data_IF_964401790596
#
_entry.id   IF_964401790596
#
_cell.length_a   1.000
_cell.length_b   1.000
_cell.length_c   1.000
_cell.angle_alpha   90.00
_cell.angle_beta   90.00
_cell.angle_gamma   90.00
#
_symmetry.space_group_name_H-M   'P 1'
#
loop_
_entity.id
_entity.type
_entity.pdbx_description
1 polymer ?
#
# COMPACT_ATOMS: atom_id res chain seq x y z
N UNK A 1 -23.63 -29.06 15.94
CA UNK A 1 -22.24 -29.64 15.16
C UNK A 1 -22.71 -28.77 13.78
N UNK A 2 -22.02 -28.28 12.70
CA UNK A 2 -21.62 -27.63 11.83
C UNK A 2 -20.91 -28.98 10.65
N UNK A 3 -22.00 -29.44 10.12
CA UNK A 3 -21.90 -30.07 8.91
C UNK A 3 -21.11 -29.68 7.78
N UNK A 4 -20.64 -30.48 7.39
CA UNK A 4 -19.81 -30.23 5.35
C UNK A 4 -21.47 -29.87 4.98
N UNK A 5 -22.05 -30.54 4.72
CA UNK A 5 -23.57 -30.18 4.43
C UNK A 5 -24.04 -28.94 4.60
N UNK A 6 -24.02 -28.51 5.85
CA UNK A 6 -24.41 -27.55 5.65
C UNK A 6 -23.89 -25.68 5.58
N UNK A 7 -22.37 -26.33 5.34
CA UNK A 7 -21.50 -25.69 4.81
C UNK A 7 -21.45 -25.77 3.52
N UNK A 8 -22.44 -26.41 2.52
CA UNK A 8 -22.44 -26.70 1.33
C UNK A 8 -23.54 -26.07 0.72
N UNK A 9 -24.45 -25.95 1.74
CA UNK A 9 -25.92 -25.40 1.08
C UNK A 9 -26.44 -23.88 1.09
N UNK A 10 -25.23 -22.86 1.85
CA UNK A 10 -25.51 -21.94 1.78
C UNK A 10 -24.57 -20.80 2.45
N UNK A 11 -24.59 -19.52 1.98
CA UNK A 11 -23.57 -19.06 2.87
C UNK A 11 -23.51 -18.58 4.61
N UNK A 12 -22.02 -18.99 5.30
CA UNK A 12 -22.05 -19.00 6.42
C UNK A 12 -23.05 -17.92 6.99
N UNK A 13 -23.61 -18.45 8.24
CA UNK A 13 -24.55 -17.10 8.89
C UNK A 13 -25.70 -16.03 7.94
N UNK A 14 -25.73 -16.63 6.63
CA UNK A 14 -26.68 -16.07 5.78
C UNK A 14 -25.28 -14.63 5.29
N UNK A 15 -24.60 -14.61 5.76
CA UNK A 15 -23.49 -13.07 5.30
C UNK A 15 -23.36 -12.75 4.08
N UNK A 16 -23.00 -11.98 3.29
CA UNK A 16 -22.81 -10.85 2.15
C UNK A 16 -20.96 -11.14 1.80
N UNK A 17 -20.64 -12.69 1.89
CA UNK A 17 -19.40 -13.55 2.10
C UNK A 17 -18.39 -12.58 0.31
N UNK A 18 -19.55 -12.55 -1.05
CA UNK A 18 -18.85 -12.02 -1.66
C UNK A 18 -18.22 -10.67 -1.82
N UNK A 19 -19.17 -9.61 -1.20
CA UNK A 19 -18.47 -8.11 -0.52
C UNK A 19 -17.65 -8.34 0.26
N UNK A 20 -18.26 -8.91 1.25
CA UNK A 20 -17.09 -8.94 2.39
C UNK A 20 -15.67 -9.43 2.00
N UNK A 21 -15.46 -10.19 1.14
CA UNK A 21 -14.03 -10.73 1.01
C UNK A 21 -13.68 -9.88 -0.56
N UNK A 22 -14.27 -8.79 -1.25
CA UNK A 22 -14.36 -7.96 -1.94
C UNK A 22 -13.98 -7.06 -0.89
N UNK A 23 -14.20 -6.77 -0.07
CA UNK A 23 -13.97 -5.55 1.24
C UNK A 23 -12.45 -5.66 1.86
N UNK A 24 -12.27 -6.82 1.88
CA UNK A 24 -11.80 -7.80 2.61
C UNK A 24 -9.94 -7.64 2.14
N UNK A 25 -10.04 -7.70 0.30
CA UNK A 25 -9.20 -7.66 -0.91
C UNK A 25 -8.13 -6.67 -0.88
N UNK A 26 -9.37 -5.65 -0.77
CA UNK A 26 -8.87 -4.00 -0.83
C UNK A 26 -8.62 -3.59 0.75
N UNK A 27 -8.79 -4.18 1.46
CA UNK A 27 -8.54 -3.54 3.11
C UNK A 27 -6.91 -4.63 3.56
N UNK A 28 -6.65 -5.46 2.50
CA UNK A 28 -5.19 -6.08 2.85
C UNK A 28 -4.32 -5.32 1.53
N UNK A 29 -5.03 -5.12 0.89
CA UNK A 29 -4.13 -3.90 -0.37
C UNK A 29 -3.85 -2.89 0.69
N UNK A 30 -4.42 -2.47 0.94
CA UNK A 30 -4.71 -1.10 1.89
C UNK A 30 -3.44 -1.38 2.71
N UNK A 31 -3.48 -1.78 3.49
CA UNK A 31 -2.28 -2.85 4.67
C UNK A 31 -1.13 -2.60 4.31
N UNK A 32 -1.46 -3.58 3.23
CA UNK A 32 0.40 -3.66 2.59
C UNK A 32 0.73 -2.15 1.92
N UNK A 33 0.05 -1.54 1.05
CA UNK A 33 0.56 0.28 1.08
C UNK A 33 0.37 1.10 2.06
N UNK A 34 0.31 0.71 3.17
CA UNK A 34 0.66 1.57 4.04
C UNK A 34 1.92 0.76 5.05
N UNK A 35 1.72 -0.13 5.39
CA UNK A 35 2.80 -0.70 6.17
C UNK A 35 3.62 -0.82 5.52
N UNK A 36 4.08 -1.77 4.15
CA UNK A 36 5.35 -1.33 3.19
C UNK A 36 5.62 -0.34 2.73
N UNK A 37 4.32 0.95 2.61
CA UNK A 37 4.80 2.03 1.89
C UNK A 37 4.92 2.98 2.72
N UNK A 38 5.47 3.17 4.01
CA UNK A 38 6.59 4.31 5.05
C UNK A 38 7.98 3.64 4.95
N UNK A 39 8.35 1.98 4.52
CA UNK A 39 9.45 2.13 4.29
C UNK A 39 9.86 2.44 2.87
N UNK A 40 8.74 2.11 1.75
CA UNK A 40 9.64 2.58 0.17
C UNK A 40 9.31 3.86 0.45
N UNK A 41 9.07 4.85 1.40
CA UNK A 41 8.80 6.18 1.35
C UNK A 41 10.09 6.81 2.51
N UNK A 42 10.33 6.22 3.13
CA UNK A 42 11.96 6.11 4.14
C UNK A 42 12.85 5.85 3.10
N UNK A 43 13.33 5.06 1.93
CA UNK A 43 13.61 4.64 1.04
C UNK A 43 14.00 5.83 -0.14
N UNK A 44 12.90 6.53 -0.17
CA UNK A 44 12.99 7.75 -1.07
C UNK A 44 13.35 9.13 -0.49
N UNK A 45 13.02 8.72 0.79
CA UNK A 45 13.67 10.27 1.89
C UNK A 45 15.35 10.35 2.01
N UNK A 46 15.62 8.83 2.16
CA UNK A 46 17.25 8.30 1.76
C UNK A 46 17.74 8.99 0.75
N UNK A 47 17.30 8.94 -0.15
CA UNK A 47 17.83 9.90 -1.31
C UNK A 47 18.38 11.21 -1.51
N UNK A 48 17.59 12.01 -0.42
CA UNK A 48 17.39 13.23 -0.36
C UNK A 48 18.98 13.97 1.04
N UNK A 49 19.00 12.59 1.67
CA UNK A 49 20.56 12.63 2.80
C UNK A 49 21.46 12.69 2.47
N UNK A 50 22.39 13.80 2.62
CA UNK A 50 23.57 13.66 2.24
C UNK A 50 24.77 13.01 3.15
N UNK A 51 24.03 13.38 4.60
CA UNK A 51 24.96 12.88 5.98
C UNK A 51 24.88 11.13 6.56
N UNK A 52 25.96 10.26 6.39
CA UNK A 52 26.10 8.97 6.30
C UNK A 52 25.04 8.12 7.82
N UNK A 53 25.18 9.60 8.91
CA UNK A 53 24.60 8.77 9.95
C UNK A 53 23.45 8.53 10.00
N UNK A 54 22.52 10.14 9.52
CA UNK A 54 21.07 10.20 8.80
C UNK A 54 20.97 8.88 7.98
N UNK A 55 21.74 8.72 6.68
CA UNK A 55 21.22 7.26 6.17
C UNK A 55 21.46 6.10 6.83
N UNK A 56 22.31 5.90 7.68
CA UNK A 56 22.02 4.97 9.10
C UNK A 56 20.70 4.75 9.74
N UNK A 57 20.57 6.00 10.19
CA UNK A 57 19.38 6.36 11.14
C UNK A 57 17.90 5.81 10.20
N UNK A 58 17.85 6.49 8.72
CA UNK A 58 16.77 5.96 8.38
C UNK A 58 16.67 3.59 7.93
N UNK A 59 17.86 3.61 7.85
CA UNK A 59 18.05 2.00 7.18
C UNK A 59 17.61 0.91 8.86
N UNK A 60 18.18 1.93 10.31
CA UNK A 60 17.94 1.07 11.57
C UNK A 60 16.47 1.19 11.87
N UNK A 61 15.94 2.80 11.26
CA UNK A 61 14.31 2.61 11.61
C UNK A 61 13.29 2.00 11.03
N UNK A 62 13.57 1.34 9.77
CA UNK A 62 13.05 0.45 8.97
C UNK A 62 13.44 -0.93 9.39
N UNK A 63 14.59 -1.34 9.52
CA UNK A 63 14.90 -2.88 9.84
C UNK A 63 14.18 -3.72 10.68
N UNK A 64 13.69 -3.32 11.39
CA UNK A 64 12.64 -4.72 12.18
C UNK A 64 11.73 -4.52 11.67
N UNK A 65 11.34 -4.15 11.00
CA UNK A 65 9.60 -3.76 10.26
C UNK A 65 9.63 -4.54 8.75
N UNK A 66 10.53 -4.42 8.41
CA UNK A 66 10.47 -4.17 6.65
C UNK A 66 9.47 -5.67 5.43
N UNK A 67 10.36 -6.53 6.55
CA UNK A 67 10.07 -7.66 5.59
C UNK A 67 8.72 -8.17 6.08
N UNK A 68 8.68 -8.12 7.64
CA UNK A 68 7.02 -8.34 8.06
C UNK A 68 6.04 -7.86 7.39
N UNK A 69 5.99 -5.87 7.04
CA UNK A 69 4.90 -5.48 5.87
C UNK A 69 5.28 -5.89 4.83
N UNK A 70 6.37 -6.39 4.07
CA UNK A 70 6.10 -6.95 2.78
C UNK A 70 5.12 -7.88 2.37
N UNK A 71 5.26 -8.87 3.76
CA UNK A 71 3.92 -10.10 3.55
C UNK A 71 2.41 -10.03 3.41
N UNK A 72 1.96 -8.60 3.89
CA UNK A 72 0.80 -8.34 3.68
C UNK A 72 0.47 -8.06 1.53
N UNK A 73 1.52 -8.00 0.68
CA UNK A 73 1.62 -8.28 -0.46
C UNK A 73 1.31 -9.62 -0.87
N UNK A 74 1.70 -10.66 -0.04
CA UNK A 74 1.48 -12.02 -0.58
C UNK A 74 0.04 -12.31 0.50
N UNK A 75 -0.13 -11.74 1.50
CA UNK A 75 -1.64 -11.72 1.79
C UNK A 75 -2.17 -11.49 0.99
N UNK A 76 -2.20 -10.08 0.67
CA UNK A 76 -3.21 -9.84 -0.61
C UNK A 76 -3.67 -10.40 -1.83
N UNK A 77 -2.75 -11.05 -1.96
CA UNK A 77 -2.46 -12.20 -3.62
C UNK A 77 -2.90 -13.49 -3.21
N UNK A 78 -2.78 -13.78 -2.06
CA UNK A 78 -3.01 -14.90 -1.28
C UNK A 78 -4.52 -15.01 -1.43
N UNK A 79 -5.31 -13.96 -0.56
CA UNK A 79 -6.71 -13.76 -0.84
C UNK A 79 -6.95 -13.86 -1.67
N UNK A 80 -6.75 -12.98 -2.52
CA UNK A 80 -7.28 -12.64 -4.52
C UNK A 80 -7.44 -14.31 -4.71
N UNK A 81 -6.56 -14.95 -5.14
CA UNK A 81 -6.37 -16.42 -5.52
C UNK A 81 -7.21 -17.26 -5.41
N UNK A 82 -7.48 -17.17 -3.45
CA UNK A 82 -8.45 -18.09 -2.81
C UNK A 82 -9.97 -17.76 -3.16
N UNK A 83 -10.07 -16.20 -2.90
CA UNK A 83 -11.55 -15.88 -3.19
C UNK A 83 -11.82 -15.70 -5.11
N UNK A 84 -10.96 -14.92 -5.44
CA UNK A 84 -11.34 -14.63 -7.02
C UNK A 84 -10.09 -15.57 -7.83
N UNK A 85 -9.83 -16.65 -8.33
CA UNK A 85 -9.14 -17.35 -8.77
C UNK A 85 -8.61 -17.20 -10.49
N UNK A 86 -10.40 -16.68 -10.99
CA UNK A 86 -10.44 -16.36 -12.14
C UNK A 86 -9.59 -15.27 -12.46
N UNK A 87 -10.16 -14.19 -11.38
CA UNK A 87 -9.73 -12.50 -12.04
C UNK A 87 -7.73 -12.34 -11.00
N UNK A 88 -7.79 -13.27 -10.47
CA UNK A 88 -6.13 -13.67 -9.97
C UNK A 88 -5.13 -14.13 -11.32
N UNK A 89 -5.63 -15.15 -11.92
CA UNK A 89 -4.87 -15.48 -13.38
C UNK A 89 -5.36 -14.73 -14.34
N UNK A 90 -6.29 -14.21 -14.74
CA UNK A 90 -6.74 -12.98 -15.91
C UNK A 90 -5.53 -12.02 -15.14
N UNK A 91 -5.81 -11.25 -14.25
CA UNK A 91 -4.80 -9.82 -14.08
C UNK A 91 -3.56 -10.15 -14.34
N UNK A 92 -3.26 -11.09 -13.65
CA UNK A 92 -1.28 -11.59 -13.14
C UNK A 92 -0.83 -12.08 -14.88
N UNK A 93 -1.70 -12.82 -15.66
CA UNK A 93 -1.01 -13.11 -16.77
C UNK A 93 -1.60 -11.76 -17.63
N UNK A 94 -2.64 -11.01 -17.52
CA UNK A 94 -2.67 -9.43 -18.69
C UNK A 94 -1.51 -8.73 -18.45
N UNK A 95 -0.69 -8.76 -16.53
CA UNK A 95 -0.03 -7.60 -16.55
C UNK A 95 1.42 -8.23 -16.20
N UNK A 96 1.99 -9.70 -16.72
CA UNK A 96 3.09 -10.19 -16.93
C UNK A 96 4.30 -9.66 -16.41
N UNK A 97 4.71 -8.30 -17.50
CA UNK A 97 5.92 -7.58 -17.72
C UNK A 97 6.08 -6.80 -16.42
N UNK A 98 4.85 -6.12 -15.85
CA UNK A 98 4.50 -5.52 -14.63
C UNK A 98 5.04 -6.28 -13.68
N UNK A 99 4.08 -7.09 -13.55
CA UNK A 99 4.98 -8.37 -11.99
C UNK A 99 6.60 -8.42 -11.82
N UNK A 100 6.72 -8.70 -12.92
CA UNK A 100 8.19 -8.69 -12.79
C UNK A 100 9.12 -7.69 -12.64
N UNK A 101 8.73 -6.71 -13.26
CA UNK A 101 9.30 -5.19 -12.78
C UNK A 101 8.92 -5.01 -11.42
N UNK A 102 7.54 -5.21 -11.10
CA UNK A 102 7.39 -4.95 -9.34
C UNK A 102 8.32 -6.14 -8.94
N UNK A 103 8.27 -7.13 -8.88
CA UNK A 103 9.14 -8.25 -8.33
C UNK A 103 10.72 -7.76 -8.32
N UNK A 104 11.22 -7.39 -9.41
CA UNK A 104 12.72 -6.76 -9.50
C UNK A 104 13.06 -5.41 -8.19
N UNK A 105 11.88 -4.72 -8.90
CA UNK A 105 11.98 -3.46 -7.69
C UNK A 105 11.76 -4.20 -6.26
N UNK A 106 11.20 -4.81 -5.48
CA UNK A 106 11.12 -5.52 -4.48
C UNK A 106 12.51 -6.16 -4.01
N UNK A 107 13.09 -7.01 -4.64
CA UNK A 107 14.14 -7.52 -4.63
C UNK A 107 15.35 -6.71 -4.65
N UNK A 108 15.41 -5.62 -5.55
CA UNK A 108 16.13 -4.69 -5.41
C UNK A 108 16.28 -3.78 -3.91
N UNK A 109 15.19 -3.49 -3.28
CA UNK A 109 14.46 -2.85 -2.41
C UNK A 109 15.52 -3.23 -1.04
N UNK A 110 15.21 -4.65 -0.93
CA UNK A 110 15.13 -5.86 0.18
C UNK A 110 16.34 -6.00 0.38
N UNK A 111 17.17 -6.30 -1.45
CA UNK A 111 18.27 -6.80 -0.40
C UNK A 111 19.82 -5.38 -0.75
N UNK A 112 19.35 -4.53 -0.84
CA UNK A 112 20.43 -3.34 -0.96
C UNK A 112 20.62 -2.75 0.44
N UNK A 113 19.34 -3.01 1.19
CA UNK A 113 20.00 -2.59 2.40
C UNK A 113 20.95 -3.57 3.22
N UNK A 114 20.99 -4.61 2.99
CA UNK A 114 21.64 -5.78 3.32
C UNK A 114 23.35 -5.51 2.80
N UNK A 115 22.97 -5.36 1.41
CA UNK A 115 24.24 -5.01 0.66
C UNK A 115 24.93 -3.99 1.09
N UNK A 116 24.71 -2.84 1.79
CA UNK A 116 24.71 -1.51 1.89
C UNK A 116 25.84 -1.31 3.49
N UNK A 117 25.15 -2.31 4.25
CA UNK A 117 25.79 -2.54 5.63
C UNK A 117 27.13 -3.60 5.47
N UNK A 118 27.30 -4.33 4.75
CA UNK A 118 28.13 -5.09 4.22
C UNK A 118 29.76 -4.30 4.02
N UNK A 119 29.62 -3.47 3.57
CA UNK A 119 30.88 -2.97 3.25
C UNK A 119 30.76 -1.21 3.49
N UNK A 120 31.69 -0.47 4.00
CA UNK A 120 32.20 0.85 4.24
C UNK A 120 32.76 1.64 3.29
N UNK A 121 33.19 1.23 2.08
CA UNK A 121 33.56 1.73 0.78
C UNK A 121 32.48 2.63 0.31
N UNK A 122 33.11 4.04 0.09
CA UNK A 122 32.24 4.95 -0.40
C UNK A 122 31.63 4.50 -1.62
N UNK A 123 32.35 3.80 -2.83
CA UNK A 123 31.94 3.29 -3.90
C UNK A 123 30.53 1.90 -3.63
N UNK A 124 30.90 1.37 -2.98
CA UNK A 124 29.91 -0.10 -2.57
C UNK A 124 28.60 0.97 -1.90
N UNK A 125 28.94 1.59 -0.84
CA UNK A 125 27.52 2.32 -0.45
C UNK A 125 26.79 3.44 -1.45
N UNK A 126 27.50 3.61 -2.37
CA UNK A 126 26.80 4.85 -3.25
C UNK A 126 25.91 3.80 -4.14
N UNK A 127 26.40 2.34 -4.71
CA UNK A 127 25.84 1.66 -5.78
C UNK A 127 24.39 1.20 -4.87
N UNK A 128 24.50 0.32 -3.81
CA UNK A 128 23.58 -0.49 -3.04
C UNK A 128 22.42 1.18 -2.38
N UNK A 129 23.09 2.01 -2.37
CA UNK A 129 22.12 3.10 -1.57
C UNK A 129 21.75 3.66 -2.32
N UNK A 130 21.94 3.78 -3.99
CA UNK A 130 21.26 4.33 -5.40
C UNK A 130 19.78 2.94 -5.29
N UNK A 131 20.35 1.57 -5.50
CA UNK A 131 19.58 0.40 -5.39
C UNK A 131 18.77 0.57 -4.55
N UNK A 132 18.71 0.80 -2.95
CA UNK A 132 17.92 0.93 -2.69
C UNK A 132 16.64 2.09 -3.06
N UNK A 133 17.62 3.11 -3.11
CA UNK A 133 16.23 4.53 -3.57
C UNK A 133 15.50 3.60 -4.80
N UNK A 134 16.16 3.31 -5.70
CA UNK A 134 15.70 2.74 -7.12
C UNK A 134 13.90 2.09 -6.24
N UNK A 135 14.77 0.83 -6.25
CA UNK A 135 13.90 -0.15 -5.75
C UNK A 135 12.36 0.21 -4.56
N UNK A 136 12.75 1.52 -3.66
CA UNK A 136 11.47 1.98 -3.19
C UNK A 136 11.17 3.06 -3.99
N UNK A 137 11.17 3.39 -4.80
CA UNK A 137 10.36 4.43 -5.89
C UNK A 137 9.78 3.55 -6.73
N UNK A 138 10.59 3.11 -7.63
CA UNK A 138 9.93 1.50 -8.22
C UNK A 138 8.81 0.88 -8.11
N UNK A 139 9.07 -0.03 -6.90
CA UNK A 139 7.97 -0.64 -6.53
C UNK A 139 6.71 -0.07 -6.19
N UNK A 140 6.77 0.86 -5.76
CA UNK A 140 5.21 1.79 -5.52
C UNK A 140 4.92 2.62 -6.45
N UNK A 141 5.44 2.68 -7.38
CA UNK A 141 5.13 3.37 -8.72
C UNK A 141 4.64 2.34 -9.98
N UNK A 142 5.35 1.04 -9.92
CA UNK A 142 4.51 -0.12 -10.87
C UNK A 142 3.58 -0.56 -10.37
N UNK A 143 3.55 -0.96 -8.87
CA UNK A 143 2.00 -1.47 -8.03
C UNK A 143 1.13 -0.61 -8.12
N UNK A 144 1.34 1.24 -8.02
CA UNK A 144 -0.06 2.07 -8.76
C UNK A 144 -0.14 1.66 -10.28
N UNK A 145 0.52 1.67 -11.04
CA UNK A 145 0.66 1.67 -12.47
C UNK A 145 -0.47 0.00 -12.54
N UNK A 146 0.18 -0.82 -11.69
CA UNK A 146 -1.14 -2.13 -11.98
C UNK A 146 -2.14 -2.15 -11.88
N UNK A 147 -2.69 -1.45 -10.34
CA UNK A 147 -3.66 -0.80 -9.47
C UNK A 147 -4.72 0.18 -10.84
N UNK A 148 -4.13 1.27 -11.09
CA UNK A 148 -4.71 1.95 -12.06
C UNK A 148 -4.92 1.26 -13.39
N UNK A 149 -4.41 0.16 -13.86
CA UNK A 149 -4.31 -0.63 -15.27
C UNK A 149 -5.49 -1.61 -15.12
N UNK A 150 -5.71 -2.04 -13.94
CA UNK A 150 -6.80 -2.87 -13.13
C UNK A 150 -8.00 -2.22 -13.09
N UNK A 151 -8.01 -1.03 -12.61
CA UNK A 151 -9.14 -0.28 -12.23
C UNK A 151 -10.05 0.46 -13.55
N UNK A 152 -9.43 0.60 -14.22
CA UNK A 152 -9.91 0.63 -16.24
C UNK A 152 -9.60 -0.22 -16.66
N UNK A 153 -9.11 -1.45 -16.53
CA UNK A 153 -9.86 -2.45 -17.91
C UNK A 153 -8.61 -2.63 -18.91
N UNK A 154 -7.51 -2.12 -18.49
CA UNK A 154 -6.40 -2.17 -19.57
C UNK A 154 -5.33 -3.07 -19.35
N UNK A 155 -5.02 -3.86 -20.44
CA UNK A 155 -4.63 -5.16 -20.68
C UNK A 155 -2.73 -4.37 -21.11
N UNK A 156 -2.57 -2.67 -21.34
CA UNK A 156 -1.12 -2.41 -21.48
C UNK A 156 -0.20 -2.19 -20.16
N UNK A 157 0.56 -2.06 -20.09
CA UNK A 157 1.80 -1.77 -18.71
C UNK A 157 1.88 -1.05 -18.68
N UNK A 158 1.40 0.32 -19.29
CA UNK A 158 1.70 1.41 -18.77
C UNK A 158 0.33 2.29 -19.91
N UNK A 159 -0.56 3.07 -19.08
CA UNK A 159 -2.07 3.66 -19.37
C UNK A 159 -1.66 4.97 -18.60
N UNK A 160 -1.97 6.24 -19.03
CA UNK A 160 -1.88 7.29 -18.77
C UNK A 160 -2.52 7.15 -17.03
N UNK A 161 -3.79 6.64 -16.72
CA UNK A 161 -4.33 6.66 -15.85
C UNK A 161 -2.92 5.75 -14.66
N UNK A 162 -2.54 4.36 -15.69
CA UNK A 162 -1.50 4.04 -14.47
C UNK A 162 -0.24 4.90 -14.40
N UNK A 163 0.02 5.59 -15.03
CA UNK A 163 1.46 6.52 -14.82
C UNK A 163 0.70 7.39 -13.74
N UNK A 164 -0.44 7.77 -13.79
CA UNK A 164 -0.68 8.85 -12.64
C UNK A 164 -1.27 8.42 -11.24
N UNK A 165 -2.02 7.19 -11.07
CA UNK A 165 -1.57 6.18 -10.06
C UNK A 165 -0.73 6.30 -9.42
N UNK A 166 0.38 5.65 -10.38
CA UNK A 166 1.43 4.78 -10.11
C UNK A 166 2.35 6.09 -9.31
N UNK A 167 2.36 7.48 -10.02
CA UNK A 167 2.85 8.71 -9.37
C UNK A 167 2.59 8.71 -7.90
N UNK A 168 0.91 8.65 -8.10
CA UNK A 168 0.24 8.99 -6.97
C UNK A 168 0.50 8.11 -5.59
N UNK A 169 0.76 6.77 -5.95
CA UNK A 169 0.88 5.71 -4.45
C UNK A 169 2.46 6.28 -4.09
N UNK A 170 3.33 6.59 -5.22
CA UNK A 170 4.98 6.73 -5.00
C UNK A 170 4.89 8.30 -3.52
N UNK A 171 4.23 8.78 -4.38
CA UNK A 171 4.37 10.30 -3.19
C UNK A 171 3.15 9.99 -2.19
N UNK A 172 2.30 9.38 -2.03
CA UNK A 172 1.59 8.59 -1.22
C UNK A 172 2.59 8.27 -0.36
N UNK A 173 3.72 6.94 -0.40
CA UNK A 173 4.86 6.72 0.37
C UNK A 173 5.60 7.98 0.90
N UNK A 174 6.03 8.49 0.47
CA UNK A 174 6.65 9.54 0.76
C UNK A 174 5.83 10.21 2.31
N UNK A 175 4.92 10.26 1.81
CA UNK A 175 3.88 10.76 3.21
C UNK A 175 3.48 10.23 3.79
N UNK A 176 3.98 8.67 3.92
CA UNK A 176 3.69 7.63 5.00
C UNK A 176 5.42 7.62 6.19
N UNK A 177 6.11 7.73 5.13
CA UNK A 177 8.06 7.41 5.35
C UNK A 177 8.33 8.75 6.36
N UNK A 178 7.74 9.89 5.70
CA UNK A 178 7.89 10.96 6.28
C UNK A 178 7.68 11.34 8.01
N UNK A 179 6.70 10.63 7.91
CA UNK A 179 5.27 10.58 9.32
C UNK A 179 6.02 9.33 10.31
N UNK A 180 6.67 7.99 9.71
CA UNK A 180 7.43 7.30 10.52
C UNK A 180 8.68 7.26 10.67
N UNK A 181 9.42 8.21 9.97
CA UNK A 181 10.84 8.31 10.10
C UNK A 181 10.51 9.93 11.22
N UNK A 182 9.84 10.50 11.23
CA UNK A 182 9.49 11.70 12.16
C UNK A 182 9.07 11.06 14.09
N UNK A 183 8.65 9.91 13.66
CA UNK A 183 7.80 9.02 14.69
C UNK A 183 9.10 8.08 15.26
N UNK A 184 10.01 7.43 14.70
CA UNK A 184 10.95 6.75 15.08
C UNK A 184 12.21 7.57 15.22
N UNK A 185 13.01 8.44 14.13
CA UNK A 185 13.71 8.79 14.45
C UNK A 185 14.37 10.11 15.35
N UNK A 186 12.90 10.75 14.72
CA UNK A 186 12.81 12.20 15.79
C UNK A 186 14.19 13.21 15.70
N UNK A 187 14.37 13.73 16.73
CA UNK A 187 15.91 14.41 16.44
C UNK A 187 16.77 14.10 15.35
N UNK A 188 16.98 12.72 15.78
CA UNK A 188 18.10 12.71 14.72
C UNK A 188 18.19 12.33 13.23
N UNK A 189 17.10 12.95 12.65
CA UNK A 189 16.75 13.58 11.41
C UNK A 189 16.65 14.38 11.44
N UNK A 190 17.53 15.63 10.28
CA UNK A 190 17.26 16.85 9.54
C UNK A 190 15.56 17.45 9.60
N UNK A 191 14.99 18.60 10.43
CA UNK A 191 13.92 18.83 10.38
C UNK A 191 13.26 19.08 8.45
N UNK A 192 14.73 18.93 7.52
CA UNK A 192 14.21 18.66 5.73
C UNK A 192 12.97 17.34 6.21
N UNK A 193 12.98 16.44 6.50
CA UNK A 193 12.25 14.92 6.85
C UNK A 193 10.68 15.99 6.64
N UNK A 194 10.43 16.70 7.76
CA UNK A 194 9.04 17.47 8.60
C UNK A 194 8.84 18.34 7.14
N UNK A 195 9.72 18.60 6.33
CA UNK A 195 9.28 19.68 5.04
C UNK A 195 8.78 18.96 4.00
N UNK A 196 9.80 17.83 3.44
CA UNK A 196 9.55 16.78 2.87
C UNK A 196 7.59 16.34 2.64
N UNK A 197 7.84 15.61 4.04
CA UNK A 197 6.25 15.39 4.24
C UNK A 197 5.23 16.48 3.97
N UNK A 198 5.48 17.58 4.66
CA UNK A 198 4.43 18.69 3.91
C UNK A 198 4.66 19.14 2.74
N UNK A 199 5.23 19.10 1.54
CA UNK A 199 5.77 19.04 0.29
C UNK A 199 4.76 18.09 0.28
N UNK A 200 5.09 16.61 0.26
CA UNK A 200 4.77 15.48 -0.33
C UNK A 200 2.94 15.50 -0.24
N UNK A 201 2.88 16.16 0.53
CA UNK A 201 0.93 16.01 1.58
C UNK A 201 0.50 16.73 0.14
N UNK A 202 0.95 17.87 -0.53
CA UNK A 202 0.07 18.81 -1.02
C UNK A 202 0.80 18.23 -2.82
N UNK A 203 1.64 17.34 -2.77
CA UNK A 203 2.04 17.26 -4.50
C UNK A 203 0.71 15.39 -4.53
N UNK A 204 0.77 14.98 -3.57
CA UNK A 204 -0.25 14.30 -3.44
C UNK A 204 -1.78 14.44 -3.43
N UNK A 205 -2.05 15.24 -2.98
CA UNK A 205 -3.67 15.87 -3.29
C UNK A 205 -3.79 16.29 -4.81
N UNK A 206 -2.61 17.36 -5.13
CA UNK A 206 -2.61 17.61 -7.22
C UNK A 206 -2.56 16.28 -7.65
N UNK A 207 -2.07 15.26 -7.70
CA UNK A 207 -1.91 13.82 -8.23
C UNK A 207 -3.65 12.88 -7.88
N UNK A 208 -3.95 13.28 -6.93
CA UNK A 208 -5.44 12.65 -6.78
C UNK A 208 -5.63 13.42 -7.38
N UNK A 209 -6.12 14.71 -7.73
CA UNK A 209 -6.92 15.49 -8.36
C UNK A 209 -7.00 14.98 -10.22
N UNK A 210 -5.59 14.83 -10.66
CA UNK A 210 -5.18 14.68 -11.78
C UNK A 210 -5.73 12.94 -11.97
N UNK A 211 -5.68 12.33 -10.79
CA UNK A 211 -6.24 10.97 -10.73
C UNK A 211 -7.90 10.53 -11.53
N UNK A 212 -8.31 11.69 -10.77
CA UNK A 212 -9.47 11.68 -10.50
C UNK A 212 -10.06 12.13 -11.84
N UNK A 213 -9.11 13.45 -12.72
CA UNK A 213 -9.30 13.85 -14.00
C UNK A 213 -8.84 13.05 -14.77
N UNK A 214 -8.20 12.18 -14.85
CA UNK A 214 -8.10 11.01 -15.83
C UNK A 214 -9.38 10.06 -15.57
N UNK A 215 -9.59 9.76 -14.80
CA UNK A 215 -10.79 8.90 -14.61
C UNK A 215 -12.04 9.05 -14.82
N UNK A 216 -12.42 10.08 -14.85
CA UNK A 216 -13.51 11.02 -15.44
C UNK A 216 -13.55 11.03 -16.97
N UNK A 217 -12.42 11.01 -17.35
CA UNK A 217 -12.36 10.89 -19.24
C UNK A 217 -12.31 9.55 -19.65
N UNK A 218 -11.28 8.63 -18.61
CA UNK A 218 -10.99 6.78 -19.36
C UNK A 218 -12.54 5.97 -19.20
N UNK A 219 -13.12 6.11 -18.19
CA UNK A 219 -14.76 5.21 -17.46
C UNK A 219 -15.28 5.92 -18.09
N UNK A 220 -15.85 5.34 -18.94
CA UNK A 220 -17.48 5.09 -19.68
C UNK A 220 -18.54 5.72 -18.95
N UNK A 221 -18.78 5.60 -17.61
CA UNK A 221 -19.62 6.43 -16.58
C UNK A 221 -18.53 6.94 -15.85
N UNK A 222 -17.42 7.54 -16.28
CA UNK A 222 -16.74 8.21 -15.01
C UNK A 222 -16.60 9.36 -14.21
N UNK A 223 -17.20 10.07 -14.92
CA UNK A 223 -17.74 11.94 -13.77
C UNK A 223 -19.25 11.30 -13.40
N UNK A 224 -19.63 10.15 -13.49
CA UNK A 224 -21.41 9.68 -12.81
C UNK A 224 -20.81 9.09 -11.70
N UNK A 225 -19.83 8.50 -11.75
CA UNK A 225 -18.90 6.98 -10.98
C UNK A 225 -18.67 7.95 -9.77
N UNK A 226 -17.72 9.24 -10.08
CA UNK A 226 -16.63 10.42 -9.46
C UNK A 226 -18.01 11.08 -8.81
N UNK A 227 -18.73 11.46 -9.38
CA UNK A 227 -19.24 11.98 -8.56
C UNK A 227 -20.59 11.89 -7.60
N UNK A 228 -20.28 9.93 -7.72
CA UNK A 228 -21.35 9.76 -6.45
C UNK A 228 -20.82 10.09 -4.90
N UNK A 229 -22.04 9.42 -4.00
CA UNK A 229 -21.66 10.35 -2.61
C UNK A 229 -20.87 9.83 -2.12
N UNK A 230 -20.30 7.95 -1.83
CA UNK A 230 -19.02 7.73 -1.36
C UNK A 230 -18.13 8.61 -1.98
N UNK A 231 -17.97 8.64 -2.90
CA UNK A 231 -16.13 8.81 -3.43
C UNK A 231 -16.60 10.59 -3.12
N UNK A 232 -17.56 11.45 -3.02
CA UNK A 232 -17.24 12.78 -2.39
C UNK A 232 -16.98 12.93 -0.96
N UNK A 233 -17.55 12.08 -0.20
CA UNK A 233 -17.24 12.05 0.96
C UNK A 233 -15.92 11.41 1.21
N UNK A 234 -15.26 10.28 0.28
CA UNK A 234 -13.94 9.81 0.82
C UNK A 234 -13.02 10.80 0.32
N UNK A 235 -13.16 11.61 -1.00
CA UNK A 235 -12.29 13.14 -1.13
C UNK A 235 -12.33 13.90 -0.45
N UNK A 236 -13.40 14.18 0.23
CA UNK A 236 -13.10 15.45 1.84
C UNK A 236 -12.84 15.00 3.07
N UNK A 237 -13.09 13.49 3.02
CA UNK A 237 -11.85 12.92 3.95
C UNK A 237 -10.62 13.48 4.13
N UNK A 238 -10.62 12.81 2.44
CA UNK A 238 -9.01 13.02 2.28
C UNK A 238 -8.16 14.17 2.35
N UNK A 239 -8.80 15.37 2.18
CA UNK A 239 -8.86 16.91 2.32
C UNK A 239 -8.56 17.14 3.49
N UNK A 240 -9.30 16.65 4.52
CA UNK A 240 -9.62 16.84 5.84
C UNK A 240 -8.13 15.99 6.58
N UNK A 241 -7.67 15.42 6.24
CA UNK A 241 -6.94 14.36 6.46
C UNK A 241 -5.66 15.07 6.23
N UNK A 242 -5.39 15.45 5.13
CA UNK A 242 -4.08 16.05 4.18
C UNK A 242 -3.71 17.12 5.44
N UNK A 243 -4.68 18.21 5.54
CA UNK A 243 -4.73 18.79 6.35
C UNK A 243 -4.26 18.46 7.94
N UNK A 244 -4.71 17.91 8.69
CA UNK A 244 -4.50 16.95 10.10
C UNK A 244 -2.78 16.59 10.00
N UNK A 245 -2.86 15.77 8.74
CA UNK A 245 -1.55 15.50 8.77
C UNK A 245 -0.72 16.30 8.54
N UNK A 246 -0.40 17.86 7.95
CA UNK A 246 0.01 18.52 7.63
C UNK A 246 0.34 19.37 9.23
N UNK A 247 -0.38 20.09 9.51
CA UNK A 247 -0.92 20.18 10.99
C UNK A 247 0.06 19.67 12.17
N UNK A 248 0.03 18.29 12.15
CA UNK A 248 0.25 17.17 13.18
C UNK A 248 1.86 17.14 12.60
N UNK A 249 2.46 17.09 11.41
CA UNK A 249 3.52 16.93 11.39
C UNK A 249 4.52 18.22 11.73
N UNK A 250 4.15 19.74 11.65
CA UNK A 250 4.27 20.89 11.87
C UNK A 250 4.39 20.90 13.53
N UNK A 251 3.57 20.10 13.94
CA UNK A 251 3.41 20.54 16.12
C UNK A 251 4.21 19.22 16.36
N UNK A 252 4.88 18.39 15.50
CA UNK A 252 6.00 17.28 16.35
C UNK A 252 4.85 15.70 16.43
N UNK A 253 3.73 15.88 16.24
CA UNK A 253 2.59 14.94 16.42
C UNK A 253 2.98 14.00 15.75
N UNK A 254 4.05 12.87 15.05
CA UNK A 254 4.35 12.81 14.55
C UNK A 254 3.32 11.20 14.61
N UNK A 255 2.90 10.72 15.70
CA UNK A 255 1.80 9.72 15.91
C UNK A 255 0.42 9.91 15.09
N UNK A 256 -0.22 11.43 15.40
CA UNK A 256 -1.26 11.37 14.58
C UNK A 256 -1.08 11.93 13.04
N UNK A 257 0.26 12.43 12.71
CA UNK A 257 0.41 12.74 11.32
C UNK A 257 0.98 10.89 10.39
N UNK A 258 1.19 10.35 11.27
CA UNK A 258 1.08 8.82 11.03
C UNK A 258 -0.14 7.96 10.59
N UNK A 259 -1.30 8.43 11.52
CA UNK A 259 -2.58 8.08 11.14
C UNK A 259 -3.06 8.57 10.89
N UNK A 260 -3.37 10.21 10.15
CA UNK A 260 -3.09 10.72 9.22
C UNK A 260 -2.96 9.95 7.91
N UNK A 261 -1.94 9.83 7.49
CA UNK A 261 -1.46 8.55 6.66
C UNK A 261 -1.91 7.40 5.84
N UNK A 262 -1.91 6.54 7.16
CA UNK A 262 -3.10 5.68 7.00
C UNK A 262 -4.24 6.10 6.40
N UNK A 263 -5.29 6.99 6.95
CA UNK A 263 -6.38 7.71 6.63
C UNK A 263 -5.99 7.80 4.94
N UNK A 264 -5.55 8.74 4.45
CA UNK A 264 -4.84 9.20 3.22
C UNK A 264 -4.78 7.80 1.95
N UNK A 265 -3.84 6.41 2.80
CA UNK A 265 -4.05 5.47 1.90
C UNK A 265 -5.25 4.35 2.22
N UNK A 266 -5.96 4.66 3.51
CA UNK A 266 -6.87 3.46 3.50
C UNK A 266 -7.97 4.04 2.13
N UNK A 267 -8.41 5.74 2.21
CA UNK A 267 -9.29 6.38 1.39
C UNK A 267 -8.36 6.24 0.09
N UNK A 268 -8.01 6.06 -0.33
CA UNK A 268 -7.32 5.91 -2.04
C UNK A 268 -7.84 4.77 -2.05
N UNK A 269 -7.60 3.71 -1.70
CA UNK A 269 -7.76 2.14 -1.76
C UNK A 269 -9.19 1.98 -2.01
N UNK A 270 -10.02 2.70 -0.95
CA UNK A 270 -11.09 2.99 -1.01
C UNK A 270 -12.12 3.44 -2.10
N UNK A 271 -11.72 4.55 -2.21
CA UNK A 271 -11.93 5.17 -3.79
C UNK A 271 -12.11 3.90 -4.61
N UNK A 272 -10.76 3.38 -4.58
CA UNK A 272 -10.76 2.19 -5.88
C UNK A 272 -11.93 1.42 -6.00
N UNK A 273 -11.54 0.83 -4.65
CA UNK A 273 -13.00 -0.24 -4.55
C UNK A 273 -14.09 0.08 -4.70
N UNK A 274 -14.53 1.75 -4.56
CA UNK A 274 -16.23 1.83 -4.49
C UNK A 274 -16.51 2.05 -5.90
N UNK A 275 -15.25 2.91 -7.04
CA UNK A 275 -15.24 2.93 -8.24
C UNK A 275 -15.32 1.32 -9.29
N UNK A 276 -14.81 0.35 -8.71
CA UNK A 276 -14.83 -0.77 -9.16
C UNK A 276 -16.14 -1.59 -9.17
N UNK A 277 -16.66 -1.37 -7.45
CA UNK A 277 -17.68 -2.30 -7.15
C UNK A 277 -19.36 -1.89 -8.62
N UNK A 278 -19.21 -2.61 -8.74
CA UNK A 278 -19.47 -4.26 -8.53
C UNK A 278 -19.11 -5.14 -9.30
N UNK A 279 -17.95 -4.32 -10.36
CA UNK A 279 -17.19 -5.55 -11.50
C UNK A 279 -15.79 -5.17 -10.32
N UNK A 280 -15.26 -6.46 -10.22
CA UNK A 280 -14.21 -6.79 -9.53
C UNK A 280 -13.06 -6.93 -11.05
N UNK A 281 -13.75 -7.18 -11.96
CA UNK A 281 -12.44 -7.56 -13.38
C UNK A 281 -12.87 -6.20 -14.48
N UNK A 282 -13.01 -5.14 -14.34
CA UNK A 282 -13.41 -4.74 -15.54
C UNK A 282 -12.78 -4.70 -16.88
N UNK A 283 -11.57 -5.09 -17.27
CA UNK A 283 -11.44 -5.70 -18.08
C UNK A 283 -12.16 -6.86 -19.55
N UNK A 284 -12.93 -7.89 -18.11
CA UNK A 284 -13.80 -9.14 -18.81
C UNK A 284 -15.03 -8.40 -18.33
N UNK A 285 -15.54 -7.29 -17.40
CA UNK A 285 -16.74 -7.19 -17.18
C UNK A 285 -17.38 -7.80 -15.99
N UNK A 286 -16.57 -8.74 -15.69
CA UNK A 286 -16.82 -10.13 -14.17
C UNK A 286 -17.30 -9.20 -13.00
N UNK A 287 -18.13 -9.56 -12.20
CA UNK A 287 -18.40 -9.06 -11.26
C UNK A 287 -18.37 -9.94 -10.28
N UNK A 288 -18.38 -9.01 -8.96
CA UNK A 288 -18.01 -10.01 -7.59
C UNK A 288 -18.39 -11.57 -7.44
N UNK A 289 -19.93 -11.20 -7.15
CA UNK A 289 -21.00 -12.39 -7.12
C UNK A 289 -20.09 -13.60 -8.10
N UNK A 290 -19.83 -13.30 -9.54
CA UNK A 290 -19.70 -14.46 -10.53
C UNK A 290 -18.48 -14.56 -10.32
N UNK A 291 -17.57 -13.71 -9.91
CA UNK A 291 -16.24 -14.09 -9.56
C UNK A 291 -15.72 -15.08 -8.82
N UNK A 292 -16.67 -15.09 -7.40
CA UNK A 292 -16.32 -15.64 -6.50
C UNK A 292 -16.27 -17.15 -6.17
N UNK A 293 -15.47 -17.83 -5.79
CA UNK A 293 -15.25 -19.38 -5.45
C UNK A 293 -16.76 -20.17 -5.10
N UNK A 294 -17.15 -21.10 -5.46
CA UNK A 294 -17.64 -21.75 -4.76
C UNK A 294 -18.45 -21.92 -2.85
N UNK A 295 -19.28 -22.46 -2.99
CA UNK A 295 -20.09 -21.57 -1.19
C UNK A 295 -19.27 -22.54 -0.16
N UNK A 296 -18.83 -23.96 -1.02
CA UNK A 296 -18.23 -24.74 0.22
C UNK A 296 -16.47 -23.84 0.70
N UNK A 297 -15.82 -23.75 -0.61
CA UNK A 297 -14.49 -23.42 -0.20
C UNK A 297 -14.51 -22.15 0.47
N UNK A 298 -15.08 -20.96 -0.31
CA UNK A 298 -15.88 -19.71 0.50
C UNK A 298 -16.14 -19.92 1.91
N UNK A 299 -16.60 -20.25 2.42
CA UNK A 299 -17.56 -20.61 3.84
C UNK A 299 -16.01 -21.06 4.65
N UNK A 300 -15.13 -22.12 4.03
CA UNK A 300 -13.97 -22.48 5.01
C UNK A 300 -12.77 -21.51 5.07
N UNK A 301 -12.58 -20.69 3.96
CA UNK A 301 -12.02 -19.83 3.97
C UNK A 301 -12.46 -18.64 4.86
N UNK A 302 -13.95 -18.44 5.10
CA UNK A 302 -13.84 -17.15 5.63
C UNK A 302 -13.94 -17.63 6.86
N UNK A 303 -13.95 -18.86 7.63
CA UNK A 303 -13.98 -18.94 8.78
C UNK A 303 -12.15 -19.08 9.18
N UNK A 304 -11.35 -19.42 8.61
CA UNK A 304 -10.02 -19.56 8.51
C UNK A 304 -9.79 -18.61 8.96
N UNK A 305 -10.03 -16.85 7.95
CA UNK A 305 -9.80 -15.65 8.01
C UNK A 305 -10.12 -15.28 9.07
N UNK A 306 -11.46 -15.33 9.94
CA UNK A 306 -11.52 -14.78 10.76
C UNK A 306 -11.13 -15.74 11.59
N UNK A 307 -10.32 -16.32 12.15
CA UNK A 307 -9.54 -17.11 13.20
C UNK A 307 -7.91 -16.40 13.20
N UNK A 308 -7.77 -16.37 11.87
CA UNK A 308 -5.86 -16.45 11.28
C UNK A 308 -5.49 -14.76 10.94
N UNK A 309 -6.57 -13.56 10.69
CA UNK A 309 -6.23 -12.30 11.05
C UNK A 309 -6.25 -11.59 12.03
N UNK A 310 -7.23 -11.77 13.12
CA UNK A 310 -7.25 -11.37 14.52
C UNK A 310 -5.33 -12.12 14.85
N UNK A 311 -4.91 -12.92 14.67
CA UNK A 311 -3.79 -14.13 15.27
C UNK A 311 -2.60 -13.21 14.30
N UNK A 312 -2.75 -12.51 13.24
CA UNK A 312 -2.03 -12.05 12.58
C UNK A 312 -1.62 -10.64 12.70
N UNK A 313 -3.05 -10.21 13.20
CA UNK A 313 -2.89 -8.78 13.83
C UNK A 313 -2.23 -8.46 15.02
N UNK A 314 -2.46 -9.23 16.06
CA UNK A 314 -1.51 -9.46 17.39
C UNK A 314 -0.08 -9.35 17.40
N UNK A 315 0.00 -10.22 16.23
CA UNK A 315 1.29 -10.61 16.12
C UNK A 315 1.99 -9.23 15.62
N UNK A 316 1.29 -8.23 14.95
CA UNK A 316 1.81 -7.01 14.21
C UNK A 316 1.46 -6.23 15.40
N UNK A 317 0.51 -6.04 16.37
CA UNK A 317 0.72 -5.11 17.58
C UNK A 317 1.54 -5.24 18.52
N UNK A 318 2.18 -6.84 18.69
CA UNK A 318 3.45 -7.28 19.99
C UNK A 318 4.47 -6.94 18.72
N UNK A 319 4.75 -6.72 17.63
CA UNK A 319 6.03 -6.33 17.00
C UNK A 319 6.54 -4.86 17.03
N UNK A 320 5.38 -4.27 16.70
CA UNK A 320 4.94 -2.71 16.95
C UNK A 320 5.58 -2.21 18.19
N UNK A 321 4.73 -2.90 19.39
CA UNK A 321 4.92 -2.52 20.48
C UNK A 321 6.23 -3.14 20.84
N UNK A 322 6.94 -4.18 20.84
CA UNK A 322 8.41 -4.44 20.91
C UNK A 322 9.20 -3.47 20.70
N UNK A 323 9.31 -2.85 19.66
CA UNK A 323 9.97 -1.98 18.95
C UNK A 323 9.72 -0.58 19.26
N UNK A 324 9.10 -0.26 20.00
CA UNK A 324 8.04 1.26 20.35
C UNK A 324 9.66 2.13 20.88
N UNK A 325 8.84 3.32 20.28
CA UNK A 325 9.39 4.35 20.66
C UNK A 325 11.07 5.26 19.36
N UNK A 326 11.91 6.17 19.72
CA UNK A 326 13.06 6.56 19.21
C UNK A 326 14.14 5.63 18.94
N UNK A 327 14.51 5.29 17.90
CA UNK A 327 15.87 4.67 17.39
C UNK A 327 17.07 5.47 18.76
N UNK A 328 17.52 4.62 19.12
CA UNK A 328 18.44 4.84 20.55
C UNK A 328 19.89 4.48 20.08
N UNK A 329 21.43 5.32 20.21
CA UNK A 329 22.42 4.48 19.51
C UNK A 329 22.78 3.26 19.98
N UNK A 330 22.53 2.62 21.06
CA UNK A 330 22.33 0.82 21.21
C UNK A 330 21.95 -0.07 20.21
N UNK A 331 20.67 0.90 19.68
CA UNK A 331 19.62 -0.09 18.60
C UNK A 331 20.46 -0.25 17.21
N UNK A 332 21.46 0.40 16.96
CA UNK A 332 22.24 0.38 15.51
C UNK A 332 23.20 -0.85 15.53
N UNK A 333 22.32 -1.76 14.74
CA UNK A 333 22.89 -2.87 14.27
C UNK A 333 24.39 -2.54 13.47
#
# INVERSE_FOLDING_TARGET
MISVESLAAGPLLDLPLAELWFALIFALLGTFLFLDGFDFGAGAIFATLDDESARETVLSAIGPFWDGNEVWLVVFGGALFAAFPRVYAGLFSRHYLLMFGILGALILRGLAPEMYEQRHDERWQRWWGRSFVAGSVLAPFLLGAFAGNWLVGSPRSFTLVGIVVGSTVTVLTVVSGAAFLGLKAGRALPGAVHRIGVGAVVVYLLLVVATLGTLAVTLPAGADALLSMPVLALVAASIALAIAYAVALRRGANLAALVSAAGLTYGLVAVVAVVMYPRIDPATGLVVEEAIVSTLPLNLMSIGAALLLPLVATYFVVLYSAFSGPITAEESY
#
